data_IF_345735152546
#
_entry.id   IF_345735152546
#
_cell.length_a   1.000
_cell.length_b   1.000
_cell.length_c   1.000
_cell.angle_alpha   90.00
_cell.angle_beta   90.00
_cell.angle_gamma   90.00
#
_symmetry.space_group_name_H-M   'P 1'
#
loop_
_entity.id
_entity.type
_entity.pdbx_description
1 polymer ?
#
# COMPACT_ATOMS: atom_id res chain seq x y z
N UNK A 1 6.76 13.85 79.10
CA UNK A 1 7.59 14.44 78.52
C UNK A 1 7.46 14.23 77.00
N UNK A 2 6.92 15.03 76.10
CA UNK A 2 7.03 15.20 74.65
C UNK A 2 7.84 14.81 73.91
N UNK A 3 7.69 14.26 72.44
CA UNK A 3 8.02 14.70 71.91
C UNK A 3 7.46 13.94 69.77
N UNK A 4 6.94 14.85 69.22
CA UNK A 4 6.50 14.57 67.59
C UNK A 4 7.81 14.44 66.99
N UNK A 5 7.44 13.41 66.24
CA UNK A 5 8.73 13.23 64.91
C UNK A 5 8.15 12.88 63.98
N UNK A 6 7.35 13.92 62.52
CA UNK A 6 7.96 14.17 61.71
C UNK A 6 8.15 12.86 60.80
N UNK A 7 7.24 12.43 59.55
CA UNK A 7 7.20 12.27 58.39
C UNK A 7 8.59 11.47 57.48
N UNK A 8 7.99 10.37 57.23
CA UNK A 8 9.09 10.51 55.46
C UNK A 8 9.13 9.07 54.69
N UNK A 9 7.83 8.62 53.74
CA UNK A 9 8.34 7.78 52.77
C UNK A 9 8.57 6.09 53.39
N UNK A 10 7.38 5.36 52.37
CA UNK A 10 7.34 5.43 51.26
C UNK A 10 6.09 4.36 51.20
N UNK A 11 5.26 4.55 50.57
CA UNK A 11 3.75 3.78 50.21
C UNK A 11 4.01 2.69 49.28
N UNK A 12 3.69 1.63 49.66
CA UNK A 12 3.70 -0.03 48.93
C UNK A 12 2.60 0.38 47.52
N UNK A 13 3.21 0.77 46.55
CA UNK A 13 2.71 0.73 45.07
C UNK A 13 3.86 0.07 44.10
N UNK A 14 3.42 -1.36 43.59
CA UNK A 14 3.36 -1.96 42.57
C UNK A 14 2.26 -3.10 42.56
N UNK A 15 0.74 -2.56 41.85
CA UNK A 15 -0.40 -3.59 41.52
C UNK A 15 0.45 -3.53 40.37
N UNK A 16 0.74 -4.65 39.95
CA UNK A 16 0.95 -4.89 38.18
C UNK A 16 -0.81 -4.58 37.11
N UNK A 17 -1.02 -3.82 36.64
CA UNK A 17 -2.26 -4.30 35.01
C UNK A 17 -1.93 -4.69 34.26
N UNK A 18 -2.11 -5.66 34.05
CA UNK A 18 -1.93 -6.30 32.81
C UNK A 18 -2.35 -5.39 31.94
N UNK A 19 -1.40 -4.86 31.07
CA UNK A 19 -1.61 -4.05 29.63
C UNK A 19 -2.58 -4.52 28.30
N UNK A 20 -3.93 -4.93 29.41
CA UNK A 20 -4.74 -4.70 27.59
C UNK A 20 -4.93 -4.12 26.58
N UNK A 21 -4.26 -3.54 25.09
CA UNK A 21 -4.67 -2.44 25.10
C UNK A 21 -6.19 -2.34 24.11
N UNK A 22 -6.92 -2.22 24.68
CA UNK A 22 -8.41 -1.75 24.48
C UNK A 22 -8.65 -0.28 24.40
N UNK A 23 -7.99 -0.06 22.52
CA UNK A 23 -7.99 1.50 22.37
C UNK A 23 -9.55 1.52 22.37
N UNK A 24 -10.54 2.49 22.91
CA UNK A 24 -11.67 2.93 23.00
C UNK A 24 -12.27 3.30 21.38
N UNK A 25 -12.62 3.06 20.57
CA UNK A 25 -13.52 3.05 19.40
C UNK A 25 -14.52 4.13 19.84
N UNK A 26 -14.79 4.83 20.37
CA UNK A 26 -16.46 5.38 20.64
C UNK A 26 -16.00 7.46 20.39
N UNK A 27 -16.66 7.91 19.62
CA UNK A 27 -16.93 9.43 19.16
C UNK A 27 -16.45 10.18 18.97
N UNK A 28 -16.23 10.97 17.47
CA UNK A 28 -16.54 11.93 17.21
C UNK A 28 -17.44 12.00 15.98
N UNK A 29 -18.52 11.84 16.33
CA UNK A 29 -19.74 12.18 15.31
C UNK A 29 -19.61 13.94 15.73
N UNK A 30 -19.63 15.01 15.22
CA UNK A 30 -20.66 15.89 14.98
C UNK A 30 -20.07 17.16 15.42
N UNK A 31 -19.20 17.89 14.82
CA UNK A 31 -19.69 19.42 14.51
C UNK A 31 -20.43 19.73 13.29
N UNK A 32 -21.20 20.42 13.06
CA UNK A 32 -21.57 21.07 12.03
C UNK A 32 -21.36 22.89 11.95
N UNK A 33 -20.62 23.12 11.70
CA UNK A 33 -20.81 24.55 11.43
C UNK A 33 -20.67 25.36 9.85
N UNK A 34 -21.05 25.47 9.28
CA UNK A 34 -21.33 26.44 8.06
C UNK A 34 -21.23 28.09 8.32
N UNK A 35 -19.84 28.39 7.73
CA UNK A 35 -19.96 30.15 7.65
C UNK A 35 -19.46 30.22 6.39
N UNK A 36 -20.37 30.99 5.24
CA UNK A 36 -19.86 31.68 3.86
C UNK A 36 -19.64 32.36 3.83
N UNK A 37 -18.61 32.62 2.88
CA UNK A 37 -17.95 34.39 2.51
C UNK A 37 -17.29 33.76 1.53
N UNK A 38 -16.98 34.09 -0.32
CA UNK A 38 -17.32 34.79 -1.25
C UNK A 38 -15.88 35.33 -0.73
N UNK A 39 -14.84 35.32 -1.60
CA UNK A 39 -14.82 35.93 -3.09
C UNK A 39 -13.80 35.71 -4.25
N UNK A 40 -13.36 35.98 -5.50
CA UNK A 40 -12.12 35.45 -6.25
C UNK A 40 -11.33 35.71 -6.76
N UNK A 41 -9.99 34.79 -6.98
CA UNK A 41 -8.95 35.79 -8.30
C UNK A 41 -8.96 34.33 -8.31
N UNK A 42 -9.59 34.97 -10.28
CA UNK A 42 -9.35 34.48 -11.62
C UNK A 42 -7.31 34.30 -11.59
N UNK A 43 -6.98 33.46 -11.67
CA UNK A 43 -5.07 33.11 -12.59
C UNK A 43 -5.26 32.77 -13.77
N UNK A 44 -4.99 33.59 -14.43
CA UNK A 44 -5.35 33.43 -16.08
C UNK A 44 -4.55 32.02 -16.46
N UNK A 45 -5.38 31.88 -17.74
CA UNK A 45 -5.20 31.12 -18.98
C UNK A 45 -4.31 31.97 -20.24
N UNK A 46 -2.98 32.01 -20.28
CA UNK A 46 -2.45 33.12 -21.24
C UNK A 46 -1.20 32.33 -21.31
N UNK A 47 -1.18 32.00 -22.84
CA UNK A 47 0.26 31.21 -22.82
C UNK A 47 1.28 31.71 -23.12
N UNK A 48 2.60 30.93 -23.12
CA UNK A 48 4.09 31.24 -24.14
C UNK A 48 4.40 29.82 -24.32
N UNK A 49 3.76 29.18 -25.18
CA UNK A 49 4.93 28.28 -25.87
C UNK A 49 6.15 28.76 -26.54
N UNK A 50 7.02 29.01 -26.16
CA UNK A 50 8.06 28.99 -26.37
C UNK A 50 9.23 27.80 -26.40
N UNK A 51 9.09 27.18 -27.63
CA UNK A 51 9.70 25.87 -28.31
C UNK A 51 11.10 26.84 -28.68
N UNK A 52 11.98 26.24 -27.89
CA UNK A 52 13.42 26.77 -28.38
C UNK A 52 14.11 25.82 -28.57
N UNK A 53 13.62 24.28 -29.97
CA UNK A 53 14.38 23.39 -30.52
C UNK A 53 15.08 23.88 -31.56
N UNK A 54 16.63 23.98 -32.20
CA UNK A 54 17.05 24.38 -32.66
C UNK A 54 16.59 23.32 -34.22
N UNK A 55 16.77 23.46 -35.29
CA UNK A 55 16.38 22.36 -36.19
C UNK A 55 17.87 22.42 -36.82
N UNK A 56 18.62 21.13 -36.44
CA UNK A 56 19.34 20.54 -37.79
C UNK A 56 19.80 19.47 -37.40
N UNK A 57 19.32 18.16 -38.38
CA UNK A 57 20.35 17.31 -38.91
C UNK A 57 19.20 16.35 -39.16
N UNK A 58 19.14 16.25 -40.48
CA UNK A 58 18.51 15.44 -41.64
C UNK A 58 19.63 14.23 -41.93
N UNK A 59 19.74 13.64 -41.14
CA UNK A 59 20.46 12.00 -42.18
C UNK A 59 19.45 10.72 -42.03
N UNK A 60 18.90 10.42 -43.01
CA UNK A 60 18.52 9.02 -43.02
C UNK A 60 19.22 8.14 -43.59
N UNK A 61 19.98 7.96 -42.57
CA UNK A 61 21.08 6.25 -42.84
C UNK A 61 19.94 5.08 -43.71
N UNK A 62 19.52 5.13 -45.08
CA UNK A 62 18.49 4.33 -45.38
C UNK A 62 20.02 2.84 -45.37
N UNK A 63 19.71 1.90 -44.36
CA UNK A 63 20.77 0.79 -44.65
C UNK A 63 20.07 -0.31 -45.70
N UNK A 64 20.67 -0.76 -46.51
CA UNK A 64 20.07 -1.42 -47.57
C UNK A 64 19.85 -3.22 -46.89
N UNK A 65 18.42 -3.37 -47.54
CA UNK A 65 17.25 -4.83 -46.99
C UNK A 65 18.34 -5.89 -48.00
N UNK A 66 19.19 -6.86 -47.72
CA UNK A 66 19.36 -8.23 -48.30
C UNK A 66 18.61 -8.86 -48.68
N UNK A 67 18.56 -9.92 -50.14
CA UNK A 67 17.70 -10.34 -50.51
C UNK A 67 17.50 -11.93 -49.84
N UNK A 68 16.06 -12.59 -50.26
CA UNK A 68 15.45 -13.50 -49.54
C UNK A 68 16.26 -14.93 -50.26
N UNK A 69 16.29 -15.61 -49.76
CA UNK A 69 16.69 -16.86 -50.07
C UNK A 69 16.19 -18.15 -48.79
N UNK A 70 16.10 -19.63 -49.99
CA UNK A 70 14.50 -20.18 -49.90
C UNK A 70 14.87 -21.20 -48.60
N UNK A 71 13.35 -21.39 -48.25
CA UNK A 71 13.26 -22.68 -47.38
C UNK A 71 13.80 -24.20 -47.58
N UNK A 72 14.13 -24.84 -46.67
CA UNK A 72 13.80 -26.46 -46.33
C UNK A 72 12.88 -26.93 -45.86
N UNK A 73 12.78 -27.95 -45.99
CA UNK A 73 11.35 -28.97 -45.96
C UNK A 73 11.04 -29.07 -44.55
N UNK A 74 9.88 -29.17 -44.54
CA UNK A 74 9.48 -29.70 -43.26
C UNK A 74 9.80 -31.47 -43.03
N UNK A 75 9.84 -31.89 -42.00
CA UNK A 75 10.05 -33.53 -41.57
C UNK A 75 9.24 -33.79 -40.28
N UNK A 76 8.37 -34.84 -40.02
CA UNK A 76 7.76 -34.95 -39.00
C UNK A 76 8.91 -35.24 -37.92
N UNK A 77 8.64 -35.13 -36.65
CA UNK A 77 8.99 -35.63 -35.71
C UNK A 77 7.96 -36.19 -34.62
N UNK A 78 7.74 -37.42 -34.52
CA UNK A 78 7.02 -37.75 -33.84
C UNK A 78 6.66 -37.61 -32.22
N UNK A 79 6.02 -37.56 -31.54
CA UNK A 79 5.28 -36.85 -30.15
C UNK A 79 5.85 -38.14 -28.86
N UNK A 80 6.89 -38.08 -28.47
CA UNK A 80 6.94 -38.57 -27.01
C UNK A 80 6.16 -37.82 -25.93
N UNK A 81 5.57 -38.83 -25.34
CA UNK A 81 5.00 -37.87 -23.90
C UNK A 81 6.19 -38.07 -23.02
N UNK A 82 6.58 -36.63 -22.75
CA UNK A 82 7.67 -36.69 -21.85
C UNK A 82 6.72 -36.20 -20.83
N UNK A 83 6.87 -37.23 -19.64
CA UNK A 83 6.19 -36.66 -18.25
C UNK A 83 6.28 -35.93 -17.76
N UNK A 84 5.86 -34.65 -17.38
CA UNK A 84 5.89 -33.41 -16.89
C UNK A 84 6.00 -34.05 -15.31
N UNK A 85 7.33 -33.74 -14.78
CA UNK A 85 6.47 -33.60 -13.13
C UNK A 85 6.05 -32.76 -12.83
N UNK A 86 5.05 -33.59 -11.68
CA UNK A 86 4.04 -32.67 -11.12
C UNK A 86 4.72 -31.44 -9.97
N UNK A 87 4.74 -30.54 -10.77
CA UNK A 87 5.13 -29.35 -9.21
C UNK A 87 4.01 -29.12 -8.67
N UNK A 88 3.85 -30.21 -7.51
CA UNK A 88 3.11 -29.35 -5.88
C UNK A 88 3.67 -27.99 -5.71
N UNK A 89 2.85 -27.32 -5.92
CA UNK A 89 3.06 -26.10 -5.50
C UNK A 89 2.96 -26.37 -3.91
N UNK A 90 4.81 -26.18 -3.19
CA UNK A 90 4.47 -25.90 -1.73
C UNK A 90 4.01 -24.42 -1.69
N UNK A 91 2.86 -24.17 -1.00
CA UNK A 91 2.37 -23.09 -0.99
C UNK A 91 2.68 -22.49 0.45
N UNK A 92 4.25 -21.46 0.03
CA UNK A 92 4.45 -20.66 1.06
C UNK A 92 4.08 -19.30 1.03
N UNK A 93 2.38 -19.38 1.42
CA UNK A 93 2.19 -18.01 1.48
C UNK A 93 2.76 -17.25 2.45
N UNK A 94 3.41 -17.35 2.93
CA UNK A 94 4.32 -16.17 4.24
C UNK A 94 4.98 -15.24 3.15
N UNK A 95 6.19 -15.87 2.12
CA UNK A 95 6.74 -14.72 1.59
C UNK A 95 5.76 -13.88 0.83
N UNK A 96 4.67 -14.61 0.42
CA UNK A 96 3.96 -13.76 -0.56
C UNK A 96 2.95 -12.64 0.55
N UNK A 97 2.57 -12.71 1.59
CA UNK A 97 1.99 -11.72 2.65
C UNK A 97 2.92 -10.80 2.75
N UNK A 98 3.81 -11.01 3.38
CA UNK A 98 5.12 -10.22 3.79
C UNK A 98 5.52 -9.43 2.23
N UNK A 99 5.60 -9.92 1.13
CA UNK A 99 5.76 -8.86 -0.01
C UNK A 99 5.00 -8.05 -0.19
N UNK A 100 3.54 -8.71 -0.35
CA UNK A 100 2.65 -7.78 -0.19
C UNK A 100 2.08 -6.79 0.47
N UNK A 101 2.62 -6.66 1.88
CA UNK A 101 2.18 -5.35 2.81
C UNK A 101 3.47 -4.60 2.27
N UNK A 102 4.58 -5.07 2.01
CA UNK A 102 5.76 -4.29 1.71
C UNK A 102 5.21 -3.26 0.72
N UNK A 103 5.06 -3.98 -0.50
CA UNK A 103 4.13 -3.06 -1.33
C UNK A 103 3.11 -2.52 -1.62
N UNK A 104 2.37 -2.78 -0.35
CA UNK A 104 0.80 -1.97 -0.16
C UNK A 104 1.27 -0.83 0.88
N UNK A 105 2.45 -0.86 1.65
CA UNK A 105 2.84 0.07 2.36
C UNK A 105 3.35 1.49 1.37
N UNK A 106 4.74 1.00 0.28
CA UNK A 106 4.62 1.83 -0.67
C UNK A 106 4.04 2.37 -1.21
N UNK A 107 2.60 1.39 -1.69
CA UNK A 107 1.02 2.00 -2.41
C UNK A 107 0.57 3.33 -1.76
N UNK A 108 0.51 2.69 -0.43
CA UNK A 108 0.02 4.25 0.41
C UNK A 108 0.72 5.68 0.40
N UNK A 109 2.05 5.05 0.76
CA UNK A 109 2.78 6.43 0.64
C UNK A 109 2.99 7.07 -0.77
N UNK A 110 2.54 6.65 -1.78
CA UNK A 110 2.58 7.01 -2.88
C UNK A 110 1.21 7.76 -3.06
N UNK A 111 -0.32 7.26 -2.91
CA UNK A 111 -1.12 7.79 -2.97
C UNK A 111 -1.30 8.62 -1.62
N UNK A 112 -0.49 9.17 -0.70
CA UNK A 112 -0.28 10.14 -0.06
C UNK A 112 0.50 11.02 -0.46
N UNK A 113 1.27 11.06 -1.27
CA UNK A 113 1.81 11.51 -1.98
C UNK A 113 1.44 12.72 -3.58
N UNK A 114 0.45 11.68 -4.11
CA UNK A 114 -0.05 12.34 -5.02
C UNK A 114 -1.45 13.07 -4.62
N UNK A 115 -2.06 12.87 -3.70
CA UNK A 115 -3.30 13.48 -3.07
C UNK A 115 -4.30 12.69 -3.09
N UNK A 116 -4.48 11.41 -3.54
CA UNK A 116 -5.42 10.16 -3.67
C UNK A 116 -5.69 9.41 -2.19
N UNK A 117 -4.91 9.68 -1.37
CA UNK A 117 -4.74 9.02 0.07
C UNK A 117 -4.62 10.25 1.11
N UNK A 118 -5.89 10.42 1.99
CA UNK A 118 -5.54 11.50 2.80
C UNK A 118 -4.24 10.99 3.83
N UNK A 119 -3.45 12.61 4.74
CA UNK A 119 -2.91 12.44 5.40
C UNK A 119 -2.83 11.17 6.43
N UNK A 120 -3.70 11.71 7.30
CA UNK A 120 -4.25 10.87 8.12
C UNK A 120 -4.46 9.64 8.00
N UNK A 121 -5.12 9.37 6.84
CA UNK A 121 -5.22 7.88 6.80
C UNK A 121 -4.26 6.76 6.33
N UNK A 122 -3.58 7.87 5.12
CA UNK A 122 -2.03 6.98 4.92
C UNK A 122 -0.93 6.86 6.07
N UNK A 123 -0.99 7.73 7.44
CA UNK A 123 -0.31 7.43 8.67
C UNK A 123 -1.15 6.44 9.17
N UNK A 124 -2.70 6.16 9.44
CA UNK A 124 -3.27 5.03 9.98
C UNK A 124 -3.04 3.55 9.55
N UNK A 125 -2.86 3.34 8.12
CA UNK A 125 -2.58 2.55 6.70
C UNK A 125 -0.86 2.04 7.30
N UNK A 126 -0.22 2.40 7.48
CA UNK A 126 0.97 2.36 7.29
C UNK A 126 1.50 1.64 9.08
N UNK A 127 0.95 2.30 9.59
CA UNK A 127 0.50 1.87 11.46
C UNK A 127 0.40 0.50 11.38
N UNK A 128 -0.50 0.11 10.83
CA UNK A 128 -1.77 -1.48 10.80
C UNK A 128 -0.71 -2.09 9.80
N UNK A 129 -0.15 -1.72 8.88
CA UNK A 129 1.22 -2.22 8.04
C UNK A 129 2.23 -3.00 8.55
N UNK A 130 2.66 -1.78 9.29
CA UNK A 130 4.10 -2.27 10.01
C UNK A 130 3.68 -3.02 11.54
N UNK A 131 2.80 -2.51 12.26
CA UNK A 131 2.54 -3.97 13.27
C UNK A 131 2.38 -5.06 12.75
N UNK A 132 1.87 -5.37 11.54
CA UNK A 132 1.94 -6.98 11.04
C UNK A 132 2.87 -7.02 10.51
N UNK A 133 3.48 -6.37 9.98
CA UNK A 133 5.13 -6.21 9.62
C UNK A 133 6.02 -7.00 10.71
N UNK A 134 5.84 -6.51 11.72
CA UNK A 134 6.71 -6.68 13.19
C UNK A 134 6.46 -7.80 14.02
N UNK A 135 5.63 -8.86 13.10
CA UNK A 135 4.86 -9.63 13.93
C UNK A 135 6.04 -11.16 13.53
N UNK A 136 6.63 -12.30 14.46
CA UNK A 136 7.30 -13.44 14.22
C UNK A 136 6.68 -13.57 12.78
N UNK A 137 7.22 -14.45 11.76
CA UNK A 137 7.27 -15.04 10.73
C UNK A 137 5.85 -15.98 10.75
N UNK A 138 5.95 -17.17 11.92
CA UNK A 138 5.06 -18.30 12.38
C UNK A 138 3.80 -17.76 12.79
N UNK A 139 3.41 -16.44 13.01
CA UNK A 139 2.54 -15.78 13.17
C UNK A 139 1.60 -14.70 11.51
N UNK A 140 2.64 -14.68 10.47
CA UNK A 140 1.94 -14.50 9.34
C UNK A 140 1.40 -15.96 8.82
N UNK A 141 1.53 -16.72 9.06
CA UNK A 141 1.44 -18.29 8.48
C UNK A 141 -0.09 -18.14 8.43
N UNK A 142 -0.84 -17.57 9.35
CA UNK A 142 -2.47 -17.30 8.93
C UNK A 142 -3.08 -15.91 9.06
N UNK A 143 -2.35 -15.03 7.89
CA UNK A 143 -2.76 -13.75 7.70
C UNK A 143 -3.44 -13.18 7.03
N UNK A 144 -4.78 -13.99 7.05
CA UNK A 144 -6.15 -14.14 6.30
C UNK A 144 -6.80 -13.28 7.26
N UNK A 145 -6.66 -13.16 8.37
CA UNK A 145 -7.17 -12.11 9.05
C UNK A 145 -6.73 -10.53 9.10
N UNK A 146 -5.76 -10.80 9.02
CA UNK A 146 -5.00 -9.50 8.98
C UNK A 146 -5.44 -8.77 7.18
N UNK A 147 -5.24 -9.65 6.36
CA UNK A 147 -5.70 -9.75 5.09
C UNK A 147 -6.95 -9.10 5.11
N UNK A 148 -8.22 -9.28 5.70
CA UNK A 148 -9.35 -9.26 5.79
C UNK A 148 -9.77 -7.69 6.80
N UNK A 149 -9.17 -7.59 7.44
CA UNK A 149 -8.87 -6.60 8.14
C UNK A 149 -8.55 -5.03 7.17
N UNK A 150 -7.32 -5.50 6.62
CA UNK A 150 -6.73 -4.26 5.93
C UNK A 150 -8.27 -4.10 4.46
N UNK A 151 -8.59 -4.96 4.01
CA UNK A 151 -9.51 -4.89 2.77
C UNK A 151 -10.76 -4.38 3.53
N UNK A 152 -11.12 -4.45 4.54
CA UNK A 152 -12.27 -3.95 5.98
C UNK A 152 -11.59 -2.19 5.56
N UNK A 153 -10.98 -1.84 6.53
CA UNK A 153 -9.93 -0.95 6.51
C UNK A 153 -10.21 0.15 5.38
N UNK A 154 -9.42 -0.42 4.48
CA UNK A 154 -9.83 0.36 3.14
C UNK A 154 -10.75 0.73 2.10
N UNK A 155 -11.67 -0.18 2.13
CA UNK A 155 -12.90 -0.43 1.51
C UNK A 155 -14.03 0.97 2.71
N UNK A 156 -13.84 0.66 4.14
CA UNK A 156 -14.52 1.98 4.77
C UNK A 156 -13.87 3.75 4.14
N UNK A 157 -12.73 3.51 4.20
CA UNK A 157 -11.75 5.01 4.14
C UNK A 157 -12.24 5.18 2.31
N UNK A 158 -12.33 4.13 2.10
CA UNK A 158 -12.82 4.70 0.21
C UNK A 158 -14.35 5.30 0.28
N UNK A 159 -14.71 4.82 1.02
CA UNK A 159 -16.64 4.78 1.31
C UNK A 159 -16.54 6.43 1.94
N UNK A 160 -15.53 6.85 3.03
CA UNK A 160 -15.58 8.27 3.41
C UNK A 160 -15.08 8.98 2.36
N UNK A 161 -14.71 8.90 1.58
CA UNK A 161 -14.37 9.62 0.66
C UNK A 161 -12.61 10.00 1.13
N UNK A 162 -11.86 9.57 1.90
CA UNK A 162 -10.51 9.33 2.05
C UNK A 162 -9.51 8.64 1.84
N UNK A 163 -9.69 7.98 0.23
CA UNK A 163 -9.05 7.36 -0.81
C UNK A 163 -9.65 7.31 -1.54
N UNK A 164 -9.28 7.89 -2.82
CA UNK A 164 -9.41 7.79 -3.97
C UNK A 164 -10.61 6.75 -4.49
N UNK A 165 -11.09 6.07 -5.18
CA UNK A 165 -12.24 5.08 -5.87
C UNK A 165 -10.84 3.86 -6.58
N UNK A 166 -9.81 4.65 -7.25
CA UNK A 166 -8.87 3.86 -8.17
C UNK A 166 -7.77 3.27 -7.97
N UNK A 167 -7.73 4.04 -6.68
CA UNK A 167 -6.59 3.73 -5.28
C UNK A 167 -6.78 2.78 -4.60
N UNK A 168 -8.05 2.97 -3.82
CA UNK A 168 -8.88 1.68 -3.21
C UNK A 168 -8.96 0.10 -3.86
N UNK A 169 -8.97 0.34 -5.05
CA UNK A 169 -8.74 -0.70 -5.89
C UNK A 169 -7.69 -1.24 -6.45
N UNK A 170 -6.10 -0.63 -6.39
CA UNK A 170 -5.14 -1.02 -6.14
C UNK A 170 -4.99 -1.53 -5.05
N UNK A 171 -4.87 -0.87 -4.05
CA UNK A 171 -4.73 -1.63 -2.93
C UNK A 171 -5.43 -2.90 -2.48
N UNK A 172 -6.51 -2.82 -2.79
CA UNK A 172 -7.43 -4.42 -2.88
C UNK A 172 -6.49 -5.24 -3.95
N UNK A 173 -6.49 -5.18 -5.03
CA UNK A 173 -5.16 -6.40 -5.84
C UNK A 173 -4.19 -6.65 -5.12
N UNK A 174 -3.17 -5.94 -4.23
CA UNK A 174 -2.30 -5.96 -3.42
C UNK A 174 -2.58 -6.60 -2.78
N UNK A 175 -3.39 -6.73 -1.80
CA UNK A 175 -3.94 -7.38 -1.03
C UNK A 175 -4.53 -8.93 -1.21
N UNK A 176 -4.99 -9.00 -2.40
CA UNK A 176 -5.57 -10.45 -3.37
C UNK A 176 -4.51 -11.21 -3.47
N UNK A 177 -3.34 -10.87 -4.03
CA UNK A 177 -2.07 -11.42 -4.00
C UNK A 177 -1.48 -11.61 -3.57
N UNK A 178 -1.75 -11.71 -1.82
CA UNK A 178 -1.02 -11.91 -0.96
C UNK A 178 -2.11 -13.53 -0.51
N UNK A 179 -2.83 -14.03 -0.93
CA UNK A 179 -3.83 -15.20 -0.54
C UNK A 179 -3.90 -15.82 -1.87
N UNK A 180 -3.76 -15.61 -2.80
CA UNK A 180 -3.95 -16.84 -4.01
C UNK A 180 -2.76 -17.34 -4.15
#
# INVERSE_FOLDING_TARGET
>A
MTDDQGTGGWRSEELRPARGFQLPWLALAGVLATVVAATTLVIGIGGSLADDRPPDRLLPLQAAAPPPSPSPAATPATPTPESTPSRTPESSAEPRLYEALLRLRFAVDEGVEEGDVRDDVGLDLNNVIENILDRPREALEGGHSDVAYLHHKIATRAREGAIDGDRADELHHILERATG
#
